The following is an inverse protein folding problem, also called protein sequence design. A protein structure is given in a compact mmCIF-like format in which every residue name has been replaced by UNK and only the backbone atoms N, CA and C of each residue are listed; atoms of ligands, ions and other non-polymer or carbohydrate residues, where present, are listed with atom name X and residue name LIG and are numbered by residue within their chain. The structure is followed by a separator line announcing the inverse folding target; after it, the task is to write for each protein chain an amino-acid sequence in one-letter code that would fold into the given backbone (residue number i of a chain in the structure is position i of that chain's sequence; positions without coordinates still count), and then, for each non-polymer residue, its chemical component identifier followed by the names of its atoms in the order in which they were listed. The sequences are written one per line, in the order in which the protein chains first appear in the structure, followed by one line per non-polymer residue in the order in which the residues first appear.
data_IF_115227112522
#
_entry.id   IF_115227112522
#
_cell.length_a   1.000
_cell.length_b   1.000
_cell.length_c   1.000
_cell.angle_alpha   90.00
_cell.angle_beta   90.00
_cell.angle_gamma   90.00
#
_symmetry.space_group_name_H-M   'P 1'
#
loop_
_entity.id
_entity.type
_entity.pdbx_description
1 polymer ?
#
# COMPACT_ATOMS: atom_id res chain seq x y z
N UNK A 1 -20.90 4.12 17.48
CA UNK A 1 -21.41 3.04 16.45
C UNK A 1 -20.40 2.75 15.36
N UNK A 2 -20.68 1.44 14.42
CA UNK A 2 -19.68 1.40 13.64
C UNK A 2 -20.22 2.02 12.08
N UNK A 3 -18.98 2.23 11.73
CA UNK A 3 -19.13 3.09 10.34
C UNK A 3 -18.35 2.28 9.30
N UNK A 4 -18.99 2.43 8.34
CA UNK A 4 -18.27 1.31 6.97
C UNK A 4 -18.19 2.18 5.71
N UNK A 5 -17.34 2.75 5.40
CA UNK A 5 -17.07 3.64 3.65
C UNK A 5 -16.14 2.75 2.75
N UNK A 6 -16.03 3.34 1.86
CA UNK A 6 -15.25 2.83 0.35
C UNK A 6 -14.75 3.97 0.15
N UNK A 7 -13.25 3.68 0.10
CA UNK A 7 -11.89 4.88 -0.70
C UNK A 7 -11.52 4.29 -1.64
N UNK A 8 -10.99 5.13 -2.41
CA UNK A 8 -10.27 4.78 -3.11
C UNK A 8 -8.32 4.90 -3.08
N UNK A 9 -7.23 4.98 -2.61
CA UNK A 9 -6.21 5.10 -2.37
C UNK A 9 -5.20 4.72 -3.56
N UNK A 10 -4.46 5.90 -3.86
CA UNK A 10 -2.94 5.70 -4.88
C UNK A 10 -1.94 4.91 -4.12
N UNK A 11 -1.18 3.90 -4.45
CA UNK A 11 -0.25 3.81 -3.93
C UNK A 11 0.70 3.01 -4.28
N UNK A 12 2.00 3.58 -4.34
CA UNK A 12 3.19 3.05 -5.33
C UNK A 12 4.23 1.73 -4.12
N UNK A 13 4.19 1.02 -4.92
CA UNK A 13 5.51 0.14 -4.52
C UNK A 13 6.81 -0.41 -5.65
N UNK A 14 7.80 -0.60 -4.70
CA UNK A 14 8.82 -1.34 -5.69
C UNK A 14 9.42 -2.54 -5.21
N UNK A 15 9.92 -2.90 -6.03
CA UNK A 15 10.76 -4.38 -5.83
C UNK A 15 11.64 -5.15 -6.96
N UNK A 16 12.50 -6.21 -6.49
CA UNK A 16 13.65 -7.27 -7.69
C UNK A 16 12.73 -8.16 -8.24
N UNK A 17 11.38 -8.18 -7.93
CA UNK A 17 10.70 -9.05 -8.49
C UNK A 17 9.33 -8.28 -8.82
N UNK A 18 8.40 -8.99 -9.83
CA UNK A 18 7.28 -7.99 -9.69
C UNK A 18 6.13 -8.44 -8.42
N UNK A 19 5.88 -9.45 -8.25
CA UNK A 19 5.38 -10.04 -7.16
C UNK A 19 6.08 -8.84 -5.78
N UNK A 20 7.11 -8.97 -5.55
CA UNK A 20 7.74 -7.97 -4.02
C UNK A 20 7.00 -6.33 -4.86
N UNK A 21 7.21 -6.05 -5.59
CA UNK A 21 6.82 -4.45 -5.78
C UNK A 21 5.23 -4.54 -5.83
N UNK A 22 4.46 -5.20 -5.70
CA UNK A 22 3.24 -5.36 -5.57
C UNK A 22 2.80 -5.43 -4.09
N UNK A 23 3.52 -6.68 -3.57
CA UNK A 23 3.54 -6.73 -1.79
C UNK A 23 3.83 -5.80 -1.53
N UNK A 24 4.73 -4.92 -1.84
CA UNK A 24 4.99 -3.19 -0.92
C UNK A 24 4.31 -2.52 -1.36
N UNK A 25 3.22 -2.19 -2.51
CA UNK A 25 2.76 -1.32 -2.56
C UNK A 25 1.54 -1.71 -1.67
N UNK A 26 0.83 -3.10 -1.53
CA UNK A 26 -0.15 -3.48 -1.16
C UNK A 26 -0.24 -2.58 0.44
N UNK A 27 0.95 -3.26 1.07
CA UNK A 27 1.85 -2.63 2.87
C UNK A 27 1.43 -1.14 2.63
N UNK A 28 1.51 -0.25 1.44
CA UNK A 28 1.62 1.16 1.52
C UNK A 28 0.15 1.10 1.69
N UNK A 29 -0.72 0.56 1.22
CA UNK A 29 -2.46 0.51 1.71
C UNK A 29 -3.08 1.37 3.14
N UNK A 30 -2.43 0.42 3.63
CA UNK A 30 -3.16 0.42 5.48
C UNK A 30 -2.69 2.39 5.63
N UNK A 31 -1.30 1.90 5.86
CA UNK A 31 -1.18 3.35 6.16
C UNK A 31 -1.14 4.55 5.19
N UNK A 32 -2.11 4.55 3.88
CA UNK A 32 -2.40 5.50 2.85
C UNK A 32 -4.12 5.92 3.74
N UNK A 33 -4.51 4.79 4.07
CA UNK A 33 -6.20 4.79 4.34
C UNK A 33 -6.05 5.56 5.62
N UNK A 34 -5.17 5.39 6.68
CA UNK A 34 -4.72 5.70 7.68
C UNK A 34 -4.73 7.80 7.84
N UNK A 35 -4.24 7.75 6.78
CA UNK A 35 -3.93 9.49 6.32
C UNK A 35 -4.95 10.11 6.26
N UNK A 36 -5.80 9.28 5.82
CA UNK A 36 -7.36 10.14 5.05
C UNK A 36 -8.27 9.87 5.99
N UNK A 37 -8.19 9.29 7.30
CA UNK A 37 -8.95 9.54 8.21
C UNK A 37 -8.69 9.08 9.71
N UNK A 38 -9.15 9.61 10.54
CA UNK A 38 -9.03 10.20 11.98
C UNK A 38 -9.82 9.46 13.06
N UNK A 39 -10.72 8.50 12.08
CA UNK A 39 -11.11 7.38 12.44
C UNK A 39 -10.43 6.27 13.62
N UNK A 40 -10.52 5.44 14.32
CA UNK A 40 -10.19 3.70 14.82
C UNK A 40 -10.25 3.63 13.39
N UNK A 41 -9.53 2.19 12.65
CA UNK A 41 -9.82 1.59 11.56
C UNK A 41 -9.91 0.45 12.77
N UNK A 42 -11.00 -0.56 12.05
CA UNK A 42 -11.19 -1.59 12.46
C UNK A 42 -10.54 -3.31 11.70
N UNK A 43 -11.17 -2.79 10.15
CA UNK A 43 -10.61 -3.77 9.11
C UNK A 43 -10.47 -2.96 7.93
N UNK A 44 -9.84 -3.35 6.88
CA UNK A 44 -9.50 -2.70 5.70
C UNK A 44 -9.14 -4.02 4.92
N UNK A 45 -10.27 -3.80 3.72
CA UNK A 45 -10.34 -5.18 2.42
C UNK A 45 -10.26 -4.37 1.60
N UNK A 46 -9.39 -5.26 0.83
CA UNK A 46 -9.36 -4.30 -0.74
C UNK A 46 -10.16 -5.00 -1.37
N UNK A 47 -11.02 -4.00 -2.12
CA UNK A 47 -11.96 -4.83 -3.12
C UNK A 47 -11.77 -4.65 -4.42
N UNK A 48 -10.93 -4.03 -4.95
CA UNK A 48 -10.44 -4.03 -6.27
C UNK A 48 -9.06 -3.25 -6.62
N UNK A 49 -8.23 -3.80 -7.25
CA UNK A 49 -6.73 -3.09 -7.57
C UNK A 49 -7.04 -2.53 -8.39
N UNK A 50 -6.37 -1.53 -9.44
CA UNK A 50 -6.34 -1.27 -10.67
C UNK A 50 -5.06 -0.76 -10.95
N UNK A 51 -3.75 -1.07 -11.98
CA UNK A 51 -2.76 -0.71 -12.29
C UNK A 51 -2.82 0.32 -13.08
N UNK A 52 -2.35 1.53 -12.47
CA UNK A 52 -2.31 2.82 -13.47
C UNK A 52 -0.84 2.99 -13.93
N UNK A 53 -0.10 2.35 -13.18
CA UNK A 53 1.82 2.26 -14.47
C UNK A 53 2.35 1.04 -13.59
N UNK A 54 3.07 0.09 -14.64
CA UNK A 54 4.12 -0.85 -14.38
C UNK A 54 5.40 -0.61 -14.81
N UNK A 55 6.22 -0.45 -14.09
CA UNK A 55 7.57 0.09 -14.84
C UNK A 55 8.39 -1.20 -14.79
N UNK A 56 9.55 -1.15 -15.73
CA UNK A 56 10.53 -2.29 -15.08
C UNK A 56 12.01 -1.55 -15.63
N UNK A 57 12.77 -1.47 -14.84
CA UNK A 57 14.21 -0.89 -14.93
C UNK A 57 15.18 -2.00 -14.96
N UNK A 58 15.76 -2.14 -16.01
CA UNK A 58 17.05 -2.89 -16.12
C UNK A 58 18.24 -2.38 -16.13
N UNK A 59 19.48 -2.30 -14.96
CA UNK A 59 20.51 -1.52 -15.18
C UNK A 59 21.42 -3.32 -15.19
N UNK A 60 22.55 -2.67 -16.09
CA UNK A 60 23.67 -3.52 -16.08
C UNK A 60 24.46 -3.30 -15.37
N UNK A 61 25.09 -3.87 -14.57
CA UNK A 61 26.48 -3.66 -13.49
C UNK A 61 27.52 -4.29 -14.14
N UNK A 62 28.30 -3.57 -14.25
CA UNK A 62 29.85 -4.30 -14.60
C UNK A 62 30.40 -4.19 -13.15
N UNK A 63 30.94 -5.42 -12.59
CA UNK A 63 31.30 -5.94 -11.62
C UNK A 63 32.77 -6.36 -11.74
N UNK A 64 33.26 -6.29 -11.50
CA UNK A 64 35.21 -6.84 -11.29
C UNK A 64 35.66 -7.04 -12.72
N UNK A 65 35.92 -5.91 -13.69
CA UNK A 65 36.78 -5.87 -14.97
C UNK A 65 36.54 -7.37 -15.92
N UNK A 66 35.08 -7.30 -16.80
CA UNK A 66 34.75 -7.83 -17.88
C UNK A 66 33.98 -9.12 -17.63
N UNK A 67 34.22 -9.75 -16.51
CA UNK A 67 34.10 -11.48 -15.99
C UNK A 67 32.63 -11.28 -15.28
N UNK A 68 31.61 -10.51 -14.70
CA UNK A 68 30.73 -10.68 -13.78
C UNK A 68 29.68 -9.39 -13.91
N UNK A 69 29.16 -9.72 -15.44
CA UNK A 69 28.28 -8.73 -16.39
C UNK A 69 26.98 -9.41 -15.16
N UNK A 70 26.32 -8.78 -14.21
CA UNK A 70 24.84 -8.89 -13.38
C UNK A 70 24.16 -7.90 -14.14
N UNK A 71 22.88 -8.43 -14.38
CA UNK A 71 21.74 -7.52 -14.90
C UNK A 71 20.47 -7.75 -13.77
N UNK A 72 20.63 -6.22 -13.09
CA UNK A 72 19.77 -6.05 -11.98
C UNK A 72 18.51 -5.73 -12.21
N UNK A 73 17.44 -6.03 -12.40
CA UNK A 73 15.86 -5.50 -13.41
C UNK A 73 15.34 -5.46 -11.42
N UNK A 74 14.95 -3.83 -11.66
CA UNK A 74 14.10 -3.52 -10.97
C UNK A 74 12.56 -3.15 -10.74
N UNK A 75 11.30 -3.44 -10.11
CA UNK A 75 9.72 -3.47 -11.27
C UNK A 75 9.60 -2.02 -9.99
N UNK A 76 8.92 -0.91 -10.47
CA UNK A 76 7.67 -0.25 -9.41
C UNK A 76 6.60 -0.23 -10.18
N UNK A 77 5.34 0.28 -9.46
CA UNK A 77 4.20 -0.03 -9.56
C UNK A 77 3.68 1.16 -8.85
N UNK A 78 2.22 1.77 -9.51
CA UNK A 78 1.61 2.44 -9.31
C UNK A 78 0.03 1.53 -8.95
N UNK A 79 -0.59 1.60 -8.19
CA UNK A 79 -1.91 1.20 -7.67
C UNK A 79 -3.28 1.88 -7.30
N UNK A 80 -3.75 2.10 -7.92
CA UNK A 80 -5.45 2.67 -7.69
C UNK A 80 -5.59 1.31 -6.63
N UNK A 81 -6.21 1.39 -5.38
CA UNK A 81 -6.82 0.28 -4.66
C UNK A 81 -7.81 0.97 -3.95
N UNK A 82 -9.48 0.37 -4.42
CA UNK A 82 -10.56 0.39 -3.68
C UNK A 82 -10.51 -0.28 -2.65
N UNK A 83 -10.54 0.24 -1.11
CA UNK A 83 -10.83 -0.35 -0.35
C UNK A 83 -12.03 -0.19 0.12
N UNK A 84 -12.99 -1.09 1.26
CA UNK A 84 -13.58 -0.69 2.08
C UNK A 84 -12.95 -1.27 3.50
N UNK A 85 -13.59 0.22 3.93
CA UNK A 85 -12.60 0.48 5.80
C UNK A 85 -13.88 0.51 6.60
N UNK A 86 -14.07 -0.46 7.75
CA UNK A 86 -14.90 -0.64 8.91
C UNK A 86 -14.28 0.21 9.95
N UNK A 87 -14.31 1.51 10.38
CA UNK A 87 -14.26 2.00 11.17
C UNK A 87 -14.72 2.22 12.35
N UNK A 88 -14.51 2.77 13.88
CA UNK A 88 -15.40 3.21 14.96
C UNK A 88 -14.79 4.82 15.33
N UNK A 89 -16.09 5.90 15.00
CA UNK A 89 -16.08 7.07 15.35
C UNK A 89 -15.83 7.51 16.86
N UNK A 90 -14.97 7.31 17.47
CA UNK A 90 -14.39 7.83 18.89
C UNK A 90 -15.60 9.13 19.80
N UNK A 91 -16.04 10.08 18.38
CA UNK A 91 -16.83 11.20 18.84
C UNK A 91 -18.10 10.47 19.41
N UNK A 92 -18.92 9.40 19.14
CA UNK A 92 -19.47 8.98 19.52
C UNK A 92 -19.95 7.82 20.85
N UNK A 93 -18.10 7.80 21.10
CA UNK A 93 -18.12 7.20 22.56
C UNK A 93 -18.31 7.52 23.65
N UNK A 94 -19.13 7.32 24.63
CA UNK A 94 -19.26 7.80 25.71
C UNK A 94 -18.25 7.51 26.77
N UNK A 95 -17.41 8.05 27.28
CA UNK A 95 -16.23 7.37 28.50
C UNK A 95 -17.07 8.00 29.36
N UNK A 96 -17.29 6.94 30.47
CA UNK A 96 -17.50 7.03 31.66
C UNK A 96 -16.46 7.42 33.10
N UNK A 97 -16.36 8.53 33.53
CA UNK A 97 -15.26 8.50 34.49
C UNK A 97 -15.30 7.82 35.77
N UNK A 98 -15.35 6.92 36.05
CA UNK A 98 -14.72 6.28 37.37
C UNK A 98 -14.13 7.28 38.33
N UNK A 99 -14.59 7.31 39.65
CA UNK A 99 -13.18 8.29 40.39
C UNK A 99 -13.86 7.19 41.56
#
# INVERSE_FOLDING_TARGET
MKEQFTTTVRVAGKGESKSRAFADALNHVQAAVMKSSSRILLRIEPQDVTVVHAREAVRKEAFLFIFLRRERRTYSVELDVTVNVTAIDLDKVDFVTQT
#
